data_IF_417719466438
#
_entry.id   IF_417719466438
#
_cell.length_a   1.000
_cell.length_b   1.000
_cell.length_c   1.000
_cell.angle_alpha   90.00
_cell.angle_beta   90.00
_cell.angle_gamma   90.00
#
_symmetry.space_group_name_H-M   'P 1'
#
loop_
_entity.id
_entity.type
_entity.pdbx_description
1 polymer ?
#
# COMPACT_ATOMS: atom_id res chain seq x y z
N UNK A 1 0.22 -10.43 10.45
CA UNK A 1 1.57 -10.37 10.13
C UNK A 1 1.13 -10.95 8.75
N UNK A 2 1.66 -9.48 7.55
CA UNK A 2 1.95 -10.03 6.62
C UNK A 2 3.52 -10.54 6.05
N UNK A 3 3.58 -11.91 5.21
CA UNK A 3 5.01 -12.12 4.90
C UNK A 3 4.44 -11.90 3.61
N UNK A 4 5.74 -11.54 2.77
CA UNK A 4 5.85 -12.03 1.41
C UNK A 4 5.85 -13.63 0.82
N UNK A 5 5.43 -14.42 0.32
CA UNK A 5 5.56 -15.76 -0.05
C UNK A 5 6.58 -16.11 -0.67
N UNK A 6 7.64 -16.53 -0.16
CA UNK A 6 8.80 -16.90 -0.54
C UNK A 6 9.12 -17.70 -1.76
N UNK A 7 7.65 -18.58 -2.29
CA UNK A 7 7.86 -18.96 -3.35
C UNK A 7 7.24 -19.10 -4.45
N UNK A 8 6.98 -17.20 -4.28
CA UNK A 8 6.81 -16.33 -5.43
C UNK A 8 8.42 -15.96 -6.39
N UNK A 9 9.16 -15.74 -5.04
CA UNK A 9 10.69 -15.52 -5.64
C UNK A 9 10.98 -16.67 -6.47
N UNK A 10 10.85 -17.71 -6.39
CA UNK A 10 11.28 -18.79 -7.72
C UNK A 10 10.72 -18.48 -8.62
N UNK A 11 9.36 -17.80 -8.85
CA UNK A 11 8.26 -17.67 -10.13
C UNK A 11 9.67 -17.08 -11.24
N UNK A 12 10.04 -17.18 -12.05
CA UNK A 12 10.28 -16.00 -12.90
C UNK A 12 9.85 -15.30 -14.12
N UNK A 13 8.28 -14.89 -13.92
CA UNK A 13 7.34 -14.36 -14.21
C UNK A 13 7.30 -13.22 -13.50
N UNK A 14 6.82 -13.78 -12.32
CA UNK A 14 6.75 -12.68 -11.12
C UNK A 14 8.18 -11.97 -10.59
N UNK A 15 8.84 -12.73 -10.99
CA UNK A 15 10.64 -12.04 -10.47
C UNK A 15 10.72 -10.68 -12.03
N UNK A 16 10.28 -11.07 -13.18
CA UNK A 16 10.46 -10.50 -14.19
C UNK A 16 9.26 -9.18 -13.76
N UNK A 17 8.33 -9.41 -13.29
CA UNK A 17 7.27 -8.62 -13.57
C UNK A 17 8.09 -7.39 -12.37
N UNK A 18 8.38 -7.95 -11.05
CA UNK A 18 9.22 -7.02 -10.46
C UNK A 18 10.35 -5.65 -10.61
N UNK A 19 11.18 -6.85 -11.33
CA UNK A 19 11.95 -5.70 -12.26
C UNK A 19 11.58 -5.03 -12.71
N UNK A 20 10.54 -5.64 -13.80
CA UNK A 20 9.77 -4.60 -14.60
C UNK A 20 9.17 -2.99 -14.25
N UNK A 21 8.60 -3.35 -13.24
CA UNK A 21 8.11 -2.17 -12.11
C UNK A 21 9.13 -1.31 -11.93
N UNK A 22 10.13 -2.04 -11.30
CA UNK A 22 11.50 -1.26 -10.64
C UNK A 22 11.87 -0.48 -11.56
N UNK A 23 12.40 -0.68 -12.90
CA UNK A 23 12.89 -0.28 -14.09
C UNK A 23 12.23 0.93 -14.78
N UNK A 24 10.73 0.56 -14.74
CA UNK A 24 9.62 2.04 -15.21
C UNK A 24 9.54 2.62 -14.12
N UNK A 25 10.09 2.49 -12.64
CA UNK A 25 9.92 3.63 -11.49
C UNK A 25 11.24 4.43 -11.69
N UNK A 26 12.61 3.99 -11.48
CA UNK A 26 13.48 4.01 -12.12
C UNK A 26 13.87 4.69 -13.38
N UNK A 27 13.62 4.50 -14.02
CA UNK A 27 13.81 5.16 -15.21
C UNK A 27 12.60 6.70 -15.84
N UNK A 28 12.09 6.69 -14.51
CA UNK A 28 11.32 8.16 -14.36
C UNK A 28 11.41 9.30 -13.30
N UNK A 29 12.36 8.77 -12.26
CA UNK A 29 12.57 9.19 -11.26
C UNK A 29 14.02 9.19 -10.68
N UNK A 30 14.95 8.34 -11.40
CA UNK A 30 16.52 8.46 -11.33
C UNK A 30 16.92 9.83 -12.28
N UNK A 31 16.81 11.11 -11.43
CA UNK A 31 17.04 12.32 -11.94
C UNK A 31 18.61 12.54 -11.25
N UNK A 32 19.83 13.29 -12.41
CA UNK A 32 20.53 13.82 -11.54
C UNK A 32 20.47 14.89 -9.74
N UNK A 33 21.14 14.16 -9.14
CA UNK A 33 21.03 14.65 -8.05
C UNK A 33 19.96 14.11 -6.89
N UNK A 34 19.29 13.07 -7.13
CA UNK A 34 18.53 12.17 -6.70
C UNK A 34 19.46 11.00 -6.07
N UNK A 35 19.43 10.93 -4.53
CA UNK A 35 19.89 10.16 -3.92
C UNK A 35 18.97 8.47 -3.98
N UNK A 36 19.84 7.37 -4.21
CA UNK A 36 18.77 5.83 -3.94
C UNK A 36 18.29 5.97 -2.63
N UNK A 37 18.72 6.80 -1.75
CA UNK A 37 17.70 7.08 -0.50
C UNK A 37 16.37 7.51 -0.57
N UNK A 38 16.15 8.68 -1.58
CA UNK A 38 15.64 9.34 -1.84
C UNK A 38 14.58 8.90 -2.82
N UNK A 39 15.11 7.76 -3.23
CA UNK A 39 14.06 7.18 -4.34
C UNK A 39 13.43 6.04 -3.93
N UNK A 40 14.44 5.53 -3.18
CA UNK A 40 13.94 4.41 -2.59
C UNK A 40 12.18 5.03 -0.81
N UNK A 41 12.50 5.86 -0.16
CA UNK A 41 11.44 6.48 0.28
C UNK A 41 10.14 6.86 -0.40
N UNK A 42 10.82 7.62 -1.97
CA UNK A 42 9.58 7.73 -2.76
C UNK A 42 9.01 6.90 -3.40
N UNK A 43 9.58 5.32 -3.34
CA UNK A 43 8.34 4.34 -4.07
C UNK A 43 7.73 3.62 -2.62
N UNK A 44 8.02 3.43 -1.46
CA UNK A 44 7.73 3.39 -0.41
C UNK A 44 6.44 4.78 -0.50
N UNK A 45 6.56 5.83 -0.18
CA UNK A 45 5.38 6.50 -0.64
C UNK A 45 4.25 6.39 -1.54
N UNK A 46 4.42 5.49 -2.36
CA UNK A 46 4.17 5.56 -3.62
C UNK A 46 3.07 4.38 -3.85
N UNK A 47 3.58 3.29 -2.97
CA UNK A 47 3.24 1.91 -2.49
C UNK A 47 1.95 1.96 -1.42
N UNK A 48 2.01 2.70 -0.26
CA UNK A 48 1.20 3.12 0.91
C UNK A 48 0.03 3.74 0.34
N UNK A 49 0.55 4.81 -0.59
CA UNK A 49 -0.83 5.86 -1.15
C UNK A 49 -1.66 4.77 -2.00
N UNK A 50 -0.77 3.96 -2.61
CA UNK A 50 -1.84 2.99 -3.52
C UNK A 50 -2.97 1.76 -2.85
N UNK A 51 -2.39 1.62 -1.44
CA UNK A 51 -2.77 0.47 -0.46
C UNK A 51 -4.01 1.70 0.29
N UNK A 52 -3.73 2.47 0.33
CA UNK A 52 -4.62 3.43 0.92
C UNK A 52 -5.92 3.89 0.11
N UNK A 53 -5.80 4.16 -1.47
CA UNK A 53 -6.55 4.55 -2.08
C UNK A 53 -7.34 2.95 -2.49
N UNK A 54 -6.60 1.75 -1.92
CA UNK A 54 -7.29 0.85 -2.60
C UNK A 54 -8.40 0.36 -1.56
N UNK A 55 -8.32 0.87 0.03
CA UNK A 55 -8.93 0.07 0.84
C UNK A 55 -9.94 1.33 0.56
N UNK A 56 -10.03 2.74 0.63
CA UNK A 56 -10.95 3.57 0.56
C UNK A 56 -12.13 3.24 -0.30
N UNK A 57 -11.50 3.18 -1.78
CA UNK A 57 -12.46 2.40 -2.51
C UNK A 57 -13.21 0.88 -2.21
N UNK A 58 -12.61 0.07 -1.75
CA UNK A 58 -13.29 -0.94 -0.43
C UNK A 58 -14.11 -0.37 0.24
N UNK A 59 -14.40 -0.02 0.75
CA UNK A 59 -14.93 0.75 1.48
C UNK A 59 -16.30 1.59 1.19
N UNK A 60 -15.83 2.04 0.70
CA UNK A 60 -16.64 2.75 -0.95
C UNK A 60 -17.86 1.76 -1.30
N UNK A 61 -17.11 0.41 -1.45
CA UNK A 61 -18.16 -0.61 -2.25
C UNK A 61 -19.19 -1.42 -1.38
N UNK A 62 -18.29 -1.67 -0.45
CA UNK A 62 -18.82 -2.71 0.66
C UNK A 62 -19.47 -1.78 1.79
N UNK A 63 -19.64 -0.48 1.59
CA UNK A 63 -20.77 0.43 2.11
C UNK A 63 -21.98 -0.05 1.44
N UNK A 64 -21.76 -0.07 0.35
CA UNK A 64 -22.71 0.09 -0.82
C UNK A 64 -23.50 -0.94 -0.78
N UNK A 65 -22.69 -2.24 -0.69
CA UNK A 65 -23.01 -3.74 -0.69
C UNK A 65 -23.83 -3.65 0.48
N UNK A 66 -23.55 -3.01 1.58
CA UNK A 66 -23.85 -3.50 2.60
C UNK A 66 -25.38 -3.21 3.22
N UNK A 67 -25.16 -1.13 2.30
CA UNK A 67 -26.68 -1.02 2.15
C UNK A 67 -27.77 -1.62 1.22
N UNK A 68 -27.13 -2.16 0.48
CA UNK A 68 -28.36 -3.00 -0.30
C UNK A 68 -28.93 -4.66 0.12
N UNK A 69 -27.74 -5.18 0.82
CA UNK A 69 -28.23 -6.89 1.57
C UNK A 69 -28.08 -6.88 2.67
N UNK A 70 -27.36 -5.67 3.66
CA UNK A 70 -27.90 -5.46 4.92
C UNK A 70 -27.11 -6.96 5.97
N UNK A 71 -25.79 -7.64 4.95
CA UNK A 71 -25.14 -8.87 5.37
C UNK A 71 -24.42 -8.92 6.31
N UNK A 72 -24.78 -9.36 7.11
CA UNK A 72 -23.45 -9.64 8.43
C UNK A 72 -21.60 -9.71 8.20
N UNK A 73 -21.60 -11.07 7.18
CA UNK A 73 -20.87 -10.69 6.48
C UNK A 73 -20.02 -9.88 5.61
N UNK A 74 -20.66 -8.66 5.11
CA UNK A 74 -20.19 -7.46 4.40
C UNK A 74 -20.00 -6.60 5.55
N UNK A 75 -20.42 -6.61 6.55
CA UNK A 75 -19.97 -5.52 7.69
C UNK A 75 -18.92 -6.24 8.20
N UNK A 76 -18.76 -7.40 8.58
CA UNK A 76 -17.14 -7.73 9.25
C UNK A 76 -16.07 -7.68 8.35
N UNK A 77 -16.27 -7.46 7.36
CA UNK A 77 -15.43 -6.93 6.11
C UNK A 77 -14.92 -5.90 6.30
N UNK A 78 -16.56 -4.96 5.93
CA UNK A 78 -16.20 -3.27 6.19
C UNK A 78 -15.33 -2.79 7.44
N UNK A 79 -15.42 -3.38 8.76
CA UNK A 79 -15.08 -3.00 9.62
C UNK A 79 -13.64 -3.26 9.92
N UNK A 80 -13.17 -4.73 8.72
CA UNK A 80 -11.59 -4.80 8.89
C UNK A 80 -11.17 -4.03 7.91
N UNK A 81 -11.66 -3.57 6.92
CA UNK A 81 -11.11 -2.57 5.49
C UNK A 81 -10.96 -1.43 6.42
N UNK A 82 -12.22 -0.94 7.08
CA UNK A 82 -11.83 0.45 7.81
C UNK A 82 -10.55 0.29 9.27
N UNK A 83 -10.52 -0.74 9.73
CA UNK A 83 -9.15 -1.34 10.79
C UNK A 83 -8.02 -0.94 9.95
N UNK A 84 -7.94 -1.43 8.98
CA UNK A 84 -6.80 -1.49 8.20
C UNK A 84 -6.18 -0.28 7.51
N UNK A 85 -7.18 0.54 7.26
CA UNK A 85 -7.23 1.88 6.86
C UNK A 85 -6.34 2.97 8.40
N UNK A 86 -6.91 2.30 9.33
CA UNK A 86 -6.87 3.22 10.41
C UNK A 86 -5.49 3.20 11.13
N UNK A 87 -5.02 2.09 10.72
CA UNK A 87 -3.64 1.45 10.84
C UNK A 87 -2.54 2.21 9.99
N UNK A 88 -3.19 2.01 9.06
CA UNK A 88 -2.08 2.41 8.16
C UNK A 88 -1.93 4.26 8.21
N UNK A 89 -3.25 5.03 8.16
CA UNK A 89 -3.02 5.92 8.90
C UNK A 89 -2.30 6.85 10.37
N UNK A 90 -2.67 5.74 11.31
CA UNK A 90 -1.87 5.44 12.67
C UNK A 90 -0.36 6.08 12.70
N UNK A 91 0.31 4.81 11.59
CA UNK A 91 1.58 4.08 11.42
C UNK A 91 2.56 5.81 11.08
N UNK A 92 1.57 6.39 10.04
CA UNK A 92 1.66 7.32 9.10
C UNK A 92 2.40 8.59 9.92
N UNK A 93 0.80 8.77 10.66
CA UNK A 93 0.96 9.60 12.04
C UNK A 93 2.57 9.73 12.91
N UNK A 94 2.43 8.25 13.77
CA UNK A 94 4.06 8.30 14.04
C UNK A 94 5.24 8.63 13.49
N UNK A 95 5.18 7.75 12.07
CA UNK A 95 6.53 8.37 11.32
C UNK A 95 6.43 9.77 11.14
N UNK A 96 5.59 10.45 10.76
CA UNK A 96 5.91 12.06 11.04
C UNK A 96 6.21 12.56 11.88
N UNK A 97 5.54 12.40 12.96
CA UNK A 97 6.07 12.77 14.48
C UNK A 97 7.17 12.72 14.73
N UNK A 98 7.86 11.40 14.28
CA UNK A 98 9.20 10.98 14.59
C UNK A 98 10.30 11.67 13.73
N UNK A 99 10.18 12.17 12.97
CA UNK A 99 10.85 13.19 11.51
C UNK A 99 11.03 14.33 12.33
N UNK A 100 9.64 14.65 12.67
CA UNK A 100 9.63 16.18 13.08
C UNK A 100 10.31 16.73 14.69
N UNK A 101 10.67 15.85 15.31
CA UNK A 101 11.19 15.65 16.57
C UNK A 101 12.42 15.91 16.48
N UNK A 102 13.28 15.38 15.89
CA UNK A 102 14.55 15.21 14.81
C UNK A 102 15.38 16.04 13.75
#
# INVERSE_FOLDING_TARGET
HWRLNPALLSDPEFVKYLEDQWELFLSTNDLPGVSASTLWEAAKKKSNLAKQLVLERDITNLDREFKKSSSISVLKKLDAVRSALDQLLSQKAKTAMFYAKH
#
